data_IF_752165559331
#
_entry.id   IF_752165559331
#
_cell.length_a   1.000
_cell.length_b   1.000
_cell.length_c   1.000
_cell.angle_alpha   90.00
_cell.angle_beta   90.00
_cell.angle_gamma   90.00
#
_symmetry.space_group_name_H-M   'P 1'
#
loop_
_entity.id
_entity.type
_entity.pdbx_description
1 polymer ?
#
# COMPACT_ATOMS: atom_id res chain seq x y z
N UNK A 1 -23.37 -18.13 16.17
CA UNK A 1 -22.34 -17.14 16.46
C UNK A 1 -22.31 -16.57 15.27
N UNK A 2 -22.57 -15.19 16.13
CA UNK A 2 -23.12 -13.69 15.35
C UNK A 2 -21.05 -13.11 14.77
N UNK A 3 -20.91 -13.06 13.44
CA UNK A 3 -19.58 -12.68 13.13
C UNK A 3 -19.71 -11.60 13.36
N UNK A 4 -18.84 -10.82 14.48
CA UNK A 4 -18.35 -9.55 14.73
C UNK A 4 -17.43 -8.87 13.74
N UNK A 5 -17.61 -7.57 13.75
CA UNK A 5 -16.29 -7.20 12.73
C UNK A 5 -15.48 -7.81 12.81
N UNK A 6 -14.79 -7.79 14.46
CA UNK A 6 -13.12 -7.75 14.72
C UNK A 6 -12.56 -9.43 14.70
N UNK A 7 -13.90 -10.37 14.87
CA UNK A 7 -13.56 -11.69 14.45
C UNK A 7 -13.27 -11.96 12.58
N UNK A 8 -14.24 -11.13 12.37
CA UNK A 8 -14.04 -10.79 10.38
C UNK A 8 -12.54 -10.54 10.24
N UNK A 9 -12.11 -9.31 10.88
CA UNK A 9 -10.59 -9.07 10.28
C UNK A 9 -9.91 -10.43 10.85
N UNK A 10 -10.12 -11.32 12.03
CA UNK A 10 -8.78 -11.90 12.59
C UNK A 10 -9.14 -13.00 11.82
N UNK A 11 -10.26 -13.47 10.79
CA UNK A 11 -10.43 -14.33 10.01
C UNK A 11 -9.74 -14.00 8.28
N UNK A 12 -10.02 -12.69 8.17
CA UNK A 12 -9.18 -12.04 7.01
C UNK A 12 -7.86 -12.30 7.02
N UNK A 13 -7.44 -11.92 8.77
CA UNK A 13 -5.71 -11.82 8.75
C UNK A 13 -5.16 -13.22 8.53
N UNK A 14 -5.75 -14.39 9.47
CA UNK A 14 -5.26 -16.00 8.65
C UNK A 14 -5.01 -16.33 7.54
N UNK A 15 -6.22 -16.32 6.96
CA UNK A 15 -6.28 -16.34 5.40
C UNK A 15 -5.09 -16.01 4.94
N UNK A 16 -5.04 -14.80 4.71
CA UNK A 16 -4.29 -13.81 4.47
C UNK A 16 -2.46 -13.76 4.73
N UNK A 17 -2.67 -14.49 5.95
CA UNK A 17 -1.09 -15.57 6.02
C UNK A 17 -1.14 -16.79 5.81
N UNK A 18 -1.80 -17.25 4.87
CA UNK A 18 -2.19 -18.54 4.12
C UNK A 18 -2.41 -19.86 4.73
N UNK A 19 -3.38 -19.51 5.85
CA UNK A 19 -3.87 -20.27 6.54
C UNK A 19 -5.21 -21.21 5.63
N UNK A 20 -5.42 -22.50 5.61
CA UNK A 20 -6.70 -22.96 4.70
C UNK A 20 -7.96 -22.60 5.47
N UNK A 21 -8.73 -22.75 4.72
CA UNK A 21 -10.12 -22.25 4.99
C UNK A 21 -10.70 -23.78 5.97
N UNK A 22 -10.13 -24.56 5.84
CA UNK A 22 -10.20 -25.90 7.10
C UNK A 22 -9.29 -25.42 8.79
N UNK A 23 -8.28 -24.88 8.30
CA UNK A 23 -8.04 -24.91 9.50
C UNK A 23 -8.51 -23.68 10.08
N UNK A 24 -8.69 -22.55 9.30
CA UNK A 24 -9.57 -21.32 10.08
C UNK A 24 -11.03 -21.76 10.69
N UNK A 25 -11.67 -22.64 10.06
CA UNK A 25 -13.49 -23.33 10.34
C UNK A 25 -12.78 -23.80 12.05
N UNK A 26 -11.51 -24.66 12.02
CA UNK A 26 -11.09 -25.44 13.41
C UNK A 26 -10.70 -24.35 14.11
N UNK A 27 -9.87 -23.38 13.61
CA UNK A 27 -9.20 -22.14 15.22
C UNK A 27 -10.54 -21.63 15.95
N UNK A 28 -11.65 -21.21 14.67
CA UNK A 28 -12.79 -20.30 14.96
C UNK A 28 -13.98 -20.94 15.54
N UNK A 29 -13.83 -22.29 14.81
CA UNK A 29 -15.47 -22.96 15.30
C UNK A 29 -16.41 -22.94 14.44
N UNK A 30 -16.29 -22.09 13.61
CA UNK A 30 -16.77 -21.58 11.77
C UNK A 30 -17.46 -22.77 10.99
N UNK A 31 -18.59 -22.58 10.30
CA UNK A 31 -19.07 -23.77 9.24
C UNK A 31 -18.35 -22.92 7.90
N UNK A 32 -17.70 -24.19 7.09
CA UNK A 32 -17.27 -24.07 5.91
C UNK A 32 -18.07 -22.87 4.83
N UNK A 33 -19.13 -22.83 5.24
CA UNK A 33 -20.37 -21.72 3.89
C UNK A 33 -19.76 -20.15 4.81
N UNK A 34 -19.73 -19.93 6.49
CA UNK A 34 -19.32 -18.88 7.19
C UNK A 34 -18.15 -18.15 6.65
N UNK A 35 -17.01 -19.07 6.48
CA UNK A 35 -15.70 -19.06 6.27
C UNK A 35 -15.70 -18.64 4.60
N UNK A 36 -16.21 -19.75 3.94
CA UNK A 36 -15.71 -18.85 2.36
C UNK A 36 -16.37 -17.80 2.26
N UNK A 37 -17.64 -17.22 2.81
CA UNK A 37 -18.31 -15.77 2.41
C UNK A 37 -17.11 -15.02 3.04
N UNK A 38 -16.52 -14.98 3.76
CA UNK A 38 -15.31 -14.32 4.29
C UNK A 38 -14.41 -14.49 3.64
N UNK A 39 -13.82 -15.40 3.08
CA UNK A 39 -12.54 -15.23 2.35
C UNK A 39 -12.56 -15.23 0.59
N UNK A 40 -13.94 -15.84 0.22
CA UNK A 40 -14.35 -15.47 -1.02
C UNK A 40 -13.68 -14.22 -2.07
N UNK A 41 -12.27 -14.35 -2.81
CA UNK A 41 -11.74 -13.42 -3.40
C UNK A 41 -10.51 -13.05 -3.00
N UNK A 42 -10.28 -12.98 -1.61
CA UNK A 42 -9.36 -12.47 -0.87
C UNK A 42 -7.92 -13.16 -1.26
N UNK A 43 -6.87 -12.48 -1.67
CA UNK A 43 -6.18 -13.56 -2.19
C UNK A 43 -4.59 -13.66 -0.80
N UNK A 44 -4.14 -14.41 -0.82
CA UNK A 44 -3.02 -14.59 0.22
C UNK A 44 -1.77 -14.42 0.23
N UNK A 45 -1.03 -13.89 0.93
CA UNK A 45 0.50 -12.88 0.81
C UNK A 45 1.60 -13.89 0.77
N UNK A 46 1.51 -14.98 -0.25
CA UNK A 46 2.37 -16.28 -0.28
C UNK A 46 3.73 -15.92 -0.86
N UNK A 47 3.49 -14.94 -1.70
CA UNK A 47 5.09 -14.64 -2.00
C UNK A 47 5.59 -14.03 -0.79
N UNK A 48 5.07 -12.74 -0.29
CA UNK A 48 5.50 -12.23 1.41
C UNK A 48 5.83 -13.37 2.37
N UNK A 49 5.24 -14.60 2.60
CA UNK A 49 5.34 -15.37 3.34
C UNK A 49 6.81 -15.66 2.95
N UNK A 50 6.81 -16.43 1.65
CA UNK A 50 8.16 -17.18 1.12
C UNK A 50 9.52 -16.40 0.92
N UNK A 51 9.07 -14.63 0.93
CA UNK A 51 10.34 -14.13 1.11
C UNK A 51 10.85 -13.87 2.37
N UNK A 52 9.97 -14.08 3.57
CA UNK A 52 10.25 -14.68 4.93
C UNK A 52 10.92 -15.15 5.22
N UNK A 53 10.33 -16.58 4.72
CA UNK A 53 10.91 -17.78 5.59
C UNK A 53 12.61 -18.07 4.34
N UNK A 54 12.50 -17.61 3.21
CA UNK A 54 13.49 -17.27 2.45
C UNK A 54 15.10 -16.96 3.25
N UNK A 55 14.59 -15.11 3.74
CA UNK A 55 15.59 -14.66 4.48
C UNK A 55 15.74 -15.36 6.03
N UNK A 56 14.88 -15.79 6.59
CA UNK A 56 15.00 -16.40 8.06
C UNK A 56 15.92 -17.75 7.50
N UNK A 57 15.96 -18.59 6.33
CA UNK A 57 16.70 -19.41 6.14
C UNK A 57 18.12 -18.97 5.60
N UNK A 58 18.74 -18.24 4.91
CA UNK A 58 19.67 -17.67 4.99
C UNK A 58 20.36 -16.99 5.96
N UNK A 59 19.64 -16.56 7.01
CA UNK A 59 20.05 -15.59 8.32
C UNK A 59 20.94 -16.90 9.18
N UNK A 60 20.17 -18.30 9.35
CA UNK A 60 20.20 -19.46 9.89
C UNK A 60 21.58 -20.06 9.34
N UNK A 61 22.17 -19.81 8.20
CA UNK A 61 23.12 -20.36 7.60
C UNK A 61 24.45 -19.40 7.85
N UNK A 62 24.33 -18.35 8.03
CA UNK A 62 25.56 -17.02 8.68
C UNK A 62 25.70 -17.29 10.14
N UNK A 63 26.59 -16.80 10.80
CA UNK A 63 27.42 -16.49 11.95
C UNK A 63 26.36 -15.90 12.71
N UNK A 64 26.30 -15.55 14.25
CA UNK A 64 25.68 -14.34 15.25
C UNK A 64 26.62 -12.88 14.29
N UNK A 65 27.59 -12.55 14.22
CA UNK A 65 27.86 -11.18 13.79
C UNK A 65 27.54 -10.90 12.51
N UNK A 66 27.49 -12.04 11.62
CA UNK A 66 27.02 -11.78 10.05
C UNK A 66 25.52 -11.24 9.96
N UNK A 67 24.58 -12.40 11.21
CA UNK A 67 23.22 -11.99 10.96
C UNK A 67 22.79 -11.14 11.91
N UNK A 68 23.55 -10.49 12.77
CA UNK A 68 23.12 -9.40 13.41
C UNK A 68 23.58 -7.91 12.71
N UNK A 69 24.78 -8.05 11.62
CA UNK A 69 24.82 -7.02 10.76
C UNK A 69 24.00 -7.13 9.85
N UNK A 70 23.60 -7.82 8.99
CA UNK A 70 22.32 -8.17 8.12
C UNK A 70 21.00 -7.56 8.60
N UNK A 71 20.76 -7.92 9.40
CA UNK A 71 18.97 -7.91 10.45
C UNK A 71 19.46 -6.36 10.97
N UNK A 72 20.07 -5.81 11.16
CA UNK A 72 20.75 -4.04 11.45
C UNK A 72 19.83 -3.39 10.35
N UNK A 73 21.21 -3.80 9.09
CA UNK A 73 20.63 -3.31 7.76
C UNK A 73 18.97 -3.25 7.03
N UNK A 74 18.34 -4.41 7.32
CA UNK A 74 17.39 -4.81 7.17
C UNK A 74 16.29 -3.69 7.92
N UNK A 75 16.76 -4.04 9.30
CA UNK A 75 15.75 -2.84 9.68
C UNK A 75 15.51 -1.38 9.35
N UNK A 76 17.17 -0.90 9.31
CA UNK A 76 17.30 0.98 8.87
C UNK A 76 16.73 1.23 7.61
N UNK A 77 16.53 -0.28 6.85
CA UNK A 77 16.09 0.40 5.67
C UNK A 77 14.66 0.18 5.21
N UNK A 78 13.66 -0.53 6.57
CA UNK A 78 12.56 -0.94 6.44
C UNK A 78 11.97 0.30 7.21
N UNK A 79 12.90 0.63 8.43
CA UNK A 79 13.01 2.51 8.97
C UNK A 79 12.67 3.46 8.26
N UNK A 80 13.44 3.44 7.02
CA UNK A 80 13.81 4.37 6.23
C UNK A 80 12.37 4.85 4.86
N UNK A 81 11.84 3.18 4.64
CA UNK A 81 11.13 3.50 3.56
C UNK A 81 9.45 3.58 4.48
N UNK A 82 9.64 3.84 5.75
CA UNK A 82 8.54 3.93 6.78
C UNK A 82 8.47 5.86 7.08
N UNK A 83 9.60 6.12 6.94
CA UNK A 83 9.83 7.43 7.28
C UNK A 83 9.49 8.72 5.87
N UNK A 84 9.81 7.80 4.41
CA UNK A 84 9.42 8.09 3.34
C UNK A 84 7.98 8.72 2.87
N UNK A 85 7.49 7.00 3.40
CA UNK A 85 5.77 7.38 2.99
C UNK A 85 5.19 8.48 3.71
N UNK A 86 5.66 8.02 5.42
CA UNK A 86 4.85 9.26 6.44
C UNK A 86 5.32 10.74 5.96
N UNK A 87 6.32 10.62 5.75
CA UNK A 87 6.60 11.97 4.80
C UNK A 87 5.99 12.71 4.05
N UNK A 88 5.65 12.16 2.79
CA UNK A 88 5.27 11.64 2.03
C UNK A 88 3.85 12.38 1.95
N UNK A 89 2.97 11.63 2.74
CA UNK A 89 1.49 11.69 3.25
C UNK A 89 1.77 13.48 4.08
N UNK A 90 2.66 13.01 5.13
CA UNK A 90 2.55 14.66 5.62
C UNK A 90 2.64 15.83 4.47
N UNK A 91 3.54 15.78 3.64
CA UNK A 91 3.39 16.89 2.55
C UNK A 91 2.29 16.96 2.28
N UNK A 92 1.45 15.80 1.36
CA UNK A 92 0.32 15.89 0.85
C UNK A 92 -0.80 16.31 1.17
N UNK A 93 -0.73 16.23 2.99
CA UNK A 93 -1.84 16.58 3.34
C UNK A 93 -1.52 18.59 3.73
N UNK A 94 -0.05 18.83 4.12
CA UNK A 94 -0.04 20.63 3.74
C UNK A 94 -0.07 20.70 2.38
N UNK A 95 0.14 20.48 1.07
CA UNK A 95 -0.38 20.83 -0.13
C UNK A 95 -1.57 21.40 -0.21
N UNK A 96 -2.31 19.88 0.46
CA UNK A 96 -3.99 20.01 0.24
C UNK A 96 -4.80 21.38 0.94
N UNK A 97 -3.99 21.80 1.78
CA UNK A 97 -3.95 22.76 2.95
C UNK A 97 -3.96 24.01 2.14
N UNK A 98 -2.58 24.11 1.68
CA UNK A 98 -2.46 25.32 0.74
C UNK A 98 -2.79 25.69 -0.28
N UNK A 99 -3.66 24.41 -0.98
CA UNK A 99 -4.79 24.89 -2.02
C UNK A 99 -5.61 25.12 -2.00
N UNK A 100 -6.34 25.33 -0.71
CA UNK A 100 -7.31 25.61 -0.37
C UNK A 100 -7.48 27.02 0.06
N UNK A 101 -6.24 27.79 0.45
CA UNK A 101 -5.83 28.88 1.05
C UNK A 101 -5.23 29.45 -0.25
N UNK A 102 -4.96 29.05 -1.63
CA UNK A 102 -4.16 29.41 -3.12
C UNK A 102 -5.42 30.44 -3.46
N UNK A 103 -4.44 31.30 -3.84
CA UNK A 103 -4.59 32.87 -4.73
C UNK A 103 -4.56 32.69 -5.53
N UNK A 104 -3.56 32.57 -6.12
CA UNK A 104 -2.58 32.71 -7.44
C UNK A 104 -2.31 31.45 -8.25
N UNK A 105 -1.75 31.23 -9.04
CA UNK A 105 -1.41 30.12 -10.58
C UNK A 105 -0.35 29.60 -9.39
N UNK A 106 0.76 30.52 -9.26
CA UNK A 106 2.22 29.55 -8.20
C UNK A 106 1.91 29.03 -7.36
N UNK A 107 0.74 29.07 -6.38
CA UNK A 107 0.45 28.34 -5.46
C UNK A 107 -0.24 27.15 -5.97
N UNK A 108 -0.77 26.71 -6.96
CA UNK A 108 -1.12 25.96 -8.04
C UNK A 108 -0.34 25.09 -8.11
N UNK A 109 0.90 25.88 -8.90
CA UNK A 109 2.59 25.08 -9.69
C UNK A 109 3.03 24.25 -8.07
N UNK A 110 2.91 24.97 -6.97
CA UNK A 110 3.71 24.57 -5.76
C UNK A 110 3.19 23.42 -5.75
N UNK A 111 1.41 23.35 -5.68
CA UNK A 111 1.02 21.96 -4.89
C UNK A 111 1.21 20.94 -5.74
N UNK A 112 1.41 21.38 -7.20
CA UNK A 112 1.55 20.41 -8.40
C UNK A 112 2.66 20.05 -8.06
N UNK A 113 3.75 20.43 -7.67
CA UNK A 113 5.20 20.27 -7.68
C UNK A 113 5.85 18.81 -6.41
N UNK A 114 4.83 19.70 -5.08
CA UNK A 114 4.67 18.75 -3.99
C UNK A 114 3.70 17.14 -4.37
N UNK A 115 2.99 17.35 -5.17
CA UNK A 115 2.26 16.12 -5.47
C UNK A 115 2.72 15.28 -6.12
N UNK A 116 3.79 15.56 -7.07
CA UNK A 116 4.58 14.61 -8.28
C UNK A 116 5.28 13.97 -7.25
N UNK A 117 6.39 14.79 -6.95
CA UNK A 117 7.60 14.52 -6.07
C UNK A 117 6.60 13.40 -4.52
N UNK A 118 5.63 13.64 -4.29
CA UNK A 118 5.14 12.96 -3.23
C UNK A 118 4.82 11.16 -4.31
N UNK A 119 3.90 11.59 -5.47
CA UNK A 119 3.86 10.06 -6.08
C UNK A 119 5.58 9.48 -6.31
N UNK A 120 6.42 9.91 -6.93
CA UNK A 120 7.74 9.35 -7.04
C UNK A 120 8.40 9.00 -5.74
N UNK A 121 8.14 9.46 -4.83
CA UNK A 121 8.76 8.66 -3.46
C UNK A 121 7.84 7.43 -2.85
N UNK A 122 6.46 7.41 -3.02
CA UNK A 122 5.95 6.19 -3.05
C UNK A 122 5.94 5.17 -3.93
N UNK A 123 5.82 5.50 -4.91
CA UNK A 123 5.43 4.58 -6.15
C UNK A 123 6.68 4.07 -7.20
N UNK A 124 8.03 5.15 -6.93
CA UNK A 124 9.37 5.12 -7.63
C UNK A 124 9.42 5.85 -8.83
N UNK A 125 10.32 6.01 -9.22
CA UNK A 125 10.59 6.87 -10.69
C UNK A 125 9.90 6.04 -12.15
N UNK A 126 9.20 7.10 -12.96
CA UNK A 126 8.52 5.95 -13.73
C UNK A 126 7.61 4.82 -13.64
N UNK A 127 6.52 5.35 -12.24
CA UNK A 127 5.61 4.30 -12.45
C UNK A 127 4.65 5.23 -13.32
N UNK A 128 4.19 4.50 -14.01
CA UNK A 128 2.87 4.55 -14.97
C UNK A 128 1.69 4.26 -13.96
N UNK A 129 1.15 5.62 -13.53
CA UNK A 129 -0.10 5.31 -13.67
C UNK A 129 -0.87 4.73 -14.98
N UNK A 130 -1.52 3.74 -15.24
CA UNK A 130 -1.91 3.05 -16.21
C UNK A 130 -3.66 4.07 -15.91
N UNK A 131 -4.36 4.73 -16.64
CA UNK A 131 -5.43 5.69 -16.96
C UNK A 131 -6.72 4.40 -16.71
N UNK A 132 -6.70 4.30 -15.15
CA UNK A 132 -8.06 3.80 -14.92
C UNK A 132 -9.22 4.99 -14.75
N UNK A 133 -9.93 5.56 -15.88
CA UNK A 133 -10.98 5.62 -15.98
C UNK A 133 -11.00 7.00 -15.69
N UNK A 134 -10.89 8.48 -16.75
CA UNK A 134 -11.77 8.95 -17.13
C UNK A 134 -11.34 9.43 -18.50
N UNK A 135 -12.30 9.60 -19.04
CA UNK A 135 -12.56 9.72 -20.81
C UNK A 135 -12.52 11.12 -20.82
N UNK A 136 -10.95 12.15 -21.04
CA UNK A 136 -10.85 12.56 -21.37
C UNK A 136 -11.35 13.30 -22.47
N UNK A 137 -12.27 13.49 -22.57
CA UNK A 137 -12.93 13.90 -24.03
C UNK A 137 -12.16 15.79 -23.70
N UNK A 138 -11.16 16.15 -23.80
CA UNK A 138 -10.18 17.25 -24.40
C UNK A 138 -11.68 18.47 -25.07
N UNK A 139 -11.96 18.97 -24.22
CA UNK A 139 -13.19 19.83 -24.41
C UNK A 139 -11.70 21.26 -24.85
N UNK A 140 -11.46 20.67 -26.26
CA UNK A 140 -10.96 21.96 -27.08
C UNK A 140 -11.84 23.23 -27.38
N UNK A 141 -11.65 24.06 -26.31
CA UNK A 141 -12.06 25.53 -26.44
C UNK A 141 -11.97 26.29 -27.82
N UNK A 142 -12.64 25.64 -28.84
CA UNK A 142 -12.61 26.69 -30.14
C UNK A 142 -12.57 28.33 -30.08
N UNK A 143 -11.81 29.09 -30.22
CA UNK A 143 -12.22 30.44 -30.20
C UNK A 143 -12.49 30.84 -31.74
N UNK A 144 -13.70 30.72 -31.93
CA UNK A 144 -14.05 31.58 -33.47
C UNK A 144 -14.18 32.67 -33.43
N UNK A 145 -13.05 33.65 -34.10
CA UNK A 145 -12.88 34.85 -34.69
C UNK A 145 -13.75 35.14 -35.26
N UNK A 146 -14.98 36.32 -34.90
CA UNK A 146 -15.70 36.71 -36.05
C UNK A 146 -15.31 37.46 -36.93
N UNK A 147 -15.29 37.55 -37.90
CA UNK A 147 -14.64 38.80 -39.26
C UNK A 147 -15.52 39.25 -39.61
#
# INVERSE_FOLDING_TARGET
MKITPDLKAQILARHKAGDSQRKIQKTFNLSAGAVNKITKGVEQNLSTINKGTQYLAELSEMNEYEREAVAQVVSDNARALAFFKQTAVKNQIMANRLLKEARDLSDIELHSRITARNKETILGKNYDLGEQGATNALTQIIIKRDA
#
